data_IF_242656647587
#
_entry.id   IF_242656647587
#
_cell.length_a   1.000
_cell.length_b   1.000
_cell.length_c   1.000
_cell.angle_alpha   90.00
_cell.angle_beta   90.00
_cell.angle_gamma   90.00
#
_symmetry.space_group_name_H-M   'P 1'
#
loop_
_entity.id
_entity.type
_entity.pdbx_description
1 polymer ?
#
# COMPACT_ATOMS: atom_id res chain seq x y z
N UNK A 1 22.02 12.54 13.50
CA UNK A 1 21.16 11.91 13.46
C UNK A 1 20.03 13.03 13.59
N UNK A 2 19.30 13.16 12.33
CA UNK A 2 18.63 14.56 12.07
C UNK A 2 16.64 14.31 12.15
N UNK A 3 16.28 15.22 13.22
CA UNK A 3 15.07 14.83 12.96
C UNK A 3 13.96 15.94 11.98
N UNK A 4 13.06 15.39 11.22
CA UNK A 4 12.26 16.16 10.29
C UNK A 4 10.66 16.14 11.66
N UNK A 5 10.51 17.66 11.19
CA UNK A 5 9.19 17.69 12.00
C UNK A 5 7.98 18.79 11.36
N UNK A 6 7.17 18.18 11.70
CA UNK A 6 5.99 19.48 11.85
C UNK A 6 5.37 19.63 13.10
N UNK A 7 4.56 20.89 13.31
CA UNK A 7 4.61 21.45 14.68
C UNK A 7 2.93 22.04 14.21
N UNK A 8 1.86 21.86 14.84
CA UNK A 8 0.63 22.51 14.75
C UNK A 8 0.00 23.29 16.53
N UNK A 9 -0.50 23.84 15.87
CA UNK A 9 -1.42 24.73 17.04
C UNK A 9 -2.47 23.90 17.11
N UNK A 10 -3.19 23.47 17.97
CA UNK A 10 -4.39 22.52 17.86
C UNK A 10 -5.52 22.84 19.50
N UNK A 11 -4.85 24.10 19.87
CA UNK A 11 -5.57 24.10 21.12
C UNK A 11 -7.45 24.72 20.72
N UNK A 12 -7.81 24.68 19.46
CA UNK A 12 -8.94 25.10 19.11
C UNK A 12 -9.23 23.71 18.32
N UNK A 13 -10.87 23.24 18.69
CA UNK A 13 -11.34 22.16 18.36
C UNK A 13 -11.53 21.70 16.64
N UNK A 14 -11.59 22.80 15.81
CA UNK A 14 -11.64 22.68 14.71
C UNK A 14 -10.90 23.51 13.79
N UNK A 15 -9.79 23.77 14.28
CA UNK A 15 -9.02 24.96 14.05
C UNK A 15 -7.60 24.53 13.89
N UNK A 16 -6.84 24.00 12.66
CA UNK A 16 -5.42 23.54 13.15
C UNK A 16 -4.42 24.97 11.93
N UNK A 17 -3.87 25.44 13.15
CA UNK A 17 -2.55 26.45 12.92
C UNK A 17 -1.32 25.58 12.27
N UNK A 18 -0.95 25.93 11.57
CA UNK A 18 0.90 25.23 11.23
C UNK A 18 1.77 26.51 12.12
N UNK A 19 2.28 25.97 12.88
CA UNK A 19 3.71 26.69 13.37
C UNK A 19 4.55 26.58 13.26
N UNK A 20 5.49 25.33 12.30
CA UNK A 20 6.63 25.44 11.76
C UNK A 20 6.68 24.09 11.35
N UNK A 21 7.88 23.67 10.55
CA UNK A 21 7.88 22.82 9.82
C UNK A 21 9.82 22.58 9.50
N UNK A 22 10.05 21.43 9.30
CA UNK A 22 11.92 21.64 9.03
C UNK A 22 12.39 20.41 9.28
N UNK A 23 13.30 20.84 9.46
CA UNK A 23 14.14 19.57 9.70
C UNK A 23 15.62 20.50 10.90
N UNK A 24 15.44 19.60 11.80
CA UNK A 24 16.91 19.74 13.27
C UNK A 24 17.60 18.72 13.49
N UNK A 25 18.70 19.22 13.42
CA UNK A 25 20.24 18.67 13.72
C UNK A 25 20.37 18.14 14.91
N UNK A 26 21.50 17.41 14.99
CA UNK A 26 21.28 16.49 16.57
C UNK A 26 22.13 17.75 17.37
N UNK A 27 21.72 18.49 18.67
CA UNK A 27 22.41 19.28 19.28
C UNK A 27 22.08 20.67 19.01
N UNK A 28 20.90 21.40 18.00
CA UNK A 28 20.66 22.45 17.54
C UNK A 28 19.40 22.48 18.26
N UNK A 29 18.73 23.89 18.20
CA UNK A 29 17.55 24.23 18.47
C UNK A 29 17.12 25.23 17.24
N UNK A 30 15.27 24.77 17.33
CA UNK A 30 14.57 26.05 16.03
C UNK A 30 13.40 26.60 17.33
N UNK A 31 13.93 27.97 16.95
CA UNK A 31 12.42 28.85 17.37
C UNK A 31 11.31 28.59 16.51
N UNK A 32 10.07 28.09 17.10
CA UNK A 32 8.93 27.59 16.28
C UNK A 32 7.79 29.15 16.41
N UNK A 33 7.77 29.78 17.51
CA UNK A 33 6.53 31.09 17.30
C UNK A 33 7.31 31.83 18.98
N UNK A 34 6.70 32.83 18.98
CA UNK A 34 6.16 34.03 20.11
C UNK A 34 5.07 34.29 19.81
N UNK A 35 4.84 34.45 21.36
CA UNK A 35 3.37 35.12 21.58
C UNK A 35 3.31 35.75 22.60
N UNK A 36 2.25 37.23 22.74
CA UNK A 36 1.78 37.98 24.06
C UNK A 36 1.34 37.13 25.17
N UNK A 37 1.56 37.07 26.34
CA UNK A 37 0.84 35.84 27.08
C UNK A 37 -0.57 36.26 27.38
N UNK A 38 -1.32 37.35 26.96
CA UNK A 38 -2.98 37.43 26.49
C UNK A 38 -3.01 36.94 25.91
N UNK A 39 -2.06 35.89 24.96
CA UNK A 39 -2.74 34.98 23.62
C UNK A 39 -2.55 33.79 23.93
N UNK A 40 -1.82 33.25 24.88
CA UNK A 40 -1.75 32.13 25.77
C UNK A 40 -2.92 31.02 25.92
N UNK A 41 -4.13 31.35 25.81
CA UNK A 41 -4.94 30.61 25.59
C UNK A 41 -5.58 30.36 24.28
N UNK A 42 -5.01 30.74 23.54
CA UNK A 42 -4.97 30.12 22.04
C UNK A 42 -4.04 29.49 21.65
N UNK A 43 -2.69 29.17 22.37
CA UNK A 43 -1.89 28.48 22.61
C UNK A 43 -0.94 27.46 23.44
N UNK A 44 -2.49 26.77 23.83
CA UNK A 44 -2.73 25.53 24.81
C UNK A 44 -2.24 24.16 24.75
N UNK A 45 -2.52 24.10 22.89
CA UNK A 45 -1.83 22.66 22.96
C UNK A 45 -1.57 22.47 21.55
N UNK A 46 -0.37 21.83 21.32
CA UNK A 46 0.84 21.57 19.91
C UNK A 46 0.48 20.06 19.65
N UNK A 47 0.52 19.88 18.28
CA UNK A 47 0.53 18.21 18.10
C UNK A 47 1.94 18.30 17.31
N UNK A 48 2.96 17.79 17.57
CA UNK A 48 4.15 17.61 17.20
C UNK A 48 4.39 16.14 16.21
N UNK A 49 4.58 16.11 14.82
CA UNK A 49 5.24 14.95 14.44
C UNK A 49 6.43 15.15 14.03
N UNK A 50 7.07 14.15 13.98
CA UNK A 50 8.32 13.88 14.45
C UNK A 50 9.00 12.74 13.46
N UNK A 51 10.15 12.75 12.66
CA UNK A 51 10.62 11.82 11.66
C UNK A 51 12.15 11.37 11.92
N UNK A 52 12.71 10.85 12.45
CA UNK A 52 13.78 10.55 13.46
C UNK A 52 14.63 9.89 11.83
N UNK A 53 15.70 10.36 11.16
CA UNK A 53 16.41 9.45 10.09
C UNK A 53 17.89 9.70 10.48
N UNK A 54 18.42 8.76 9.99
CA UNK A 54 19.65 8.35 10.45
C UNK A 54 20.82 8.12 8.91
N UNK A 55 22.24 8.69 8.29
CA UNK A 55 22.54 8.09 7.18
C UNK A 55 23.45 6.88 7.43
N UNK A 56 23.56 6.91 8.68
CA UNK A 56 24.31 5.32 9.02
C UNK A 56 23.66 4.70 10.41
N UNK A 57 23.65 3.71 10.62
CA UNK A 57 23.44 3.10 12.28
C UNK A 57 22.91 1.64 12.40
N UNK A 58 22.34 1.29 13.23
CA UNK A 58 21.73 0.08 13.61
C UNK A 58 20.12 0.28 13.71
N UNK A 59 19.85 1.09 14.67
CA UNK A 59 18.42 1.14 15.00
C UNK A 59 17.28 2.17 14.02
N UNK A 60 16.09 1.42 13.82
CA UNK A 60 15.26 2.40 13.13
C UNK A 60 13.95 2.84 14.57
N UNK A 61 13.89 4.05 14.12
CA UNK A 61 12.75 4.81 15.11
C UNK A 61 11.20 4.40 14.64
N UNK A 62 10.48 4.80 15.31
CA UNK A 62 9.01 5.05 14.94
C UNK A 62 8.62 6.56 14.64
N UNK A 63 8.13 6.94 13.43
CA UNK A 63 7.59 8.19 13.44
C UNK A 63 6.73 8.19 14.99
N UNK A 64 6.94 9.72 15.61
CA UNK A 64 6.36 9.82 16.83
C UNK A 64 5.37 10.80 16.27
N UNK A 65 3.79 11.07 17.14
CA UNK A 65 2.75 11.93 17.05
C UNK A 65 2.59 12.56 18.27
N UNK A 66 2.56 13.28 18.43
CA UNK A 66 2.85 13.66 20.10
C UNK A 66 1.93 14.56 20.03
N UNK A 67 0.98 14.85 21.15
CA UNK A 67 -0.03 16.07 21.11
C UNK A 67 0.45 16.38 22.69
N UNK A 68 1.46 17.48 23.05
CA UNK A 68 2.04 18.21 24.08
C UNK A 68 0.64 19.52 24.66
N UNK A 69 0.02 19.36 25.79
CA UNK A 69 -0.52 20.51 26.40
C UNK A 69 -0.04 21.51 27.73
N UNK A 70 0.07 22.73 27.42
CA UNK A 70 0.87 23.28 28.06
C UNK A 70 0.04 24.33 28.98
N UNK A 71 -0.15 23.90 30.22
CA UNK A 71 -0.93 25.05 31.12
C UNK A 71 -0.41 26.47 31.43
N UNK A 72 -1.52 27.25 31.45
CA UNK A 72 -0.71 28.90 31.47
C UNK A 72 -0.05 28.95 32.71
N UNK A 73 -0.58 28.27 33.83
CA UNK A 73 0.64 28.16 34.94
C UNK A 73 1.25 27.97 34.98
N UNK A 74 1.95 26.83 33.45
CA UNK A 74 3.49 26.47 33.23
C UNK A 74 3.95 27.31 32.72
N UNK A 75 3.84 28.58 32.35
CA UNK A 75 4.27 29.39 31.01
C UNK A 75 5.24 30.36 32.07
N UNK A 76 4.36 30.76 33.08
CA UNK A 76 3.98 31.40 34.13
C UNK A 76 5.67 31.11 35.51
N UNK A 77 5.93 29.32 35.16
CA UNK A 77 7.16 29.03 36.33
C UNK A 77 8.15 28.32 35.06
N UNK A 78 9.13 29.41 35.06
CA UNK A 78 10.87 29.37 35.24
C UNK A 78 11.33 28.09 35.74
N UNK A 79 11.24 27.20 35.95
CA UNK A 79 11.33 25.99 36.76
C UNK A 79 12.73 25.59 36.66
N UNK A 80 12.94 25.10 35.40
CA UNK A 80 13.89 24.39 34.77
C UNK A 80 15.62 24.78 33.89
N UNK A 81 16.39 24.99 33.96
CA UNK A 81 17.48 24.94 33.06
C UNK A 81 17.40 24.44 32.10
N UNK A 82 17.73 25.06 30.66
CA UNK A 82 17.86 24.49 29.61
C UNK A 82 19.55 24.43 29.36
N UNK A 83 19.82 23.83 29.57
CA UNK A 83 21.80 23.90 29.59
C UNK A 83 21.70 24.07 28.16
N UNK A 84 21.54 23.82 27.28
CA UNK A 84 21.99 23.76 25.72
C UNK A 84 21.30 25.76 25.28
N UNK A 85 20.26 25.91 25.66
CA UNK A 85 19.46 27.33 25.63
C UNK A 85 20.07 28.10 26.35
N UNK A 86 20.84 28.38 27.29
CA UNK A 86 21.08 28.99 28.98
C UNK A 86 20.20 29.66 29.36
N UNK A 87 19.11 29.55 29.19
CA UNK A 87 18.14 29.84 29.71
C UNK A 87 17.15 29.26 30.10
N UNK A 88 16.61 29.61 31.23
CA UNK A 88 15.63 29.23 32.02
C UNK A 88 14.08 28.65 31.29
N UNK A 89 13.35 27.52 30.82
CA UNK A 89 11.91 27.33 30.45
C UNK A 89 11.30 26.18 31.17
N UNK A 90 10.25 25.51 30.54
CA UNK A 90 9.66 24.44 30.72
C UNK A 90 10.20 23.36 29.57
N UNK A 91 10.90 22.33 30.33
CA UNK A 91 11.19 20.71 29.05
C UNK A 91 9.97 20.02 29.05
N UNK A 92 9.57 19.30 28.47
CA UNK A 92 8.82 19.01 27.70
C UNK A 92 9.27 17.35 26.76
N UNK A 93 9.59 16.66 27.73
CA UNK A 93 10.68 15.10 26.87
C UNK A 93 9.64 14.37 25.84
N UNK A 94 10.17 14.46 24.64
CA UNK A 94 8.99 13.57 23.83
C UNK A 94 10.56 12.18 23.67
N UNK A 95 9.72 11.38 23.90
CA UNK A 95 10.65 9.78 23.32
C UNK A 95 9.80 9.56 22.51
N UNK A 96 10.71 8.65 21.12
CA UNK A 96 10.43 8.03 20.09
C UNK A 96 10.74 6.67 20.74
N UNK A 97 9.85 5.99 20.53
CA UNK A 97 9.65 4.55 20.30
C UNK A 97 10.29 3.75 19.21
N UNK A 98 11.79 2.85 19.25
CA UNK A 98 12.41 2.04 18.96
C UNK A 98 11.43 1.24 17.84
N UNK A 99 11.65 0.87 16.76
CA UNK A 99 11.05 0.11 15.62
C UNK A 99 11.41 -0.98 16.04
N UNK A 100 10.53 -1.93 16.87
CA UNK A 100 10.90 -3.25 16.57
C UNK A 100 10.02 -3.54 15.18
N UNK A 101 12.07 -3.90 14.45
CA UNK A 101 11.94 -4.59 13.37
C UNK A 101 11.65 -6.30 13.67
N UNK A 102 10.47 -6.76 14.55
CA UNK A 102 9.51 -7.84 14.43
C UNK A 102 9.71 -7.79 12.21
N UNK A 103 10.05 -8.77 11.68
CA UNK A 103 9.70 -9.42 10.20
C UNK A 103 8.34 -9.11 10.54
N UNK A 104 8.10 -8.03 9.57
CA UNK A 104 5.98 -8.24 9.36
C UNK A 104 6.40 -8.91 7.77
N UNK A 105 6.18 -10.62 8.08
CA UNK A 105 5.95 -11.22 7.69
C UNK A 105 4.83 -10.34 7.24
N UNK A 106 4.16 -10.11 5.84
CA UNK A 106 2.80 -9.93 5.89
C UNK A 106 1.76 -11.46 6.42
N UNK A 107 1.43 -11.42 7.48
CA UNK A 107 0.26 -12.50 7.93
C UNK A 107 -0.62 -11.75 7.20
N UNK A 108 -1.73 -12.37 6.62
CA UNK A 108 -2.92 -12.15 6.33
C UNK A 108 -3.75 -12.52 7.02
N UNK A 109 -3.94 -11.56 7.83
CA UNK A 109 -4.93 -11.77 8.89
C UNK A 109 -5.80 -11.24 8.26
N UNK A 110 -6.99 -11.40 8.10
CA UNK A 110 -7.92 -13.03 8.13
C UNK A 110 -7.93 -14.02 6.94
N UNK A 111 -7.65 -15.09 7.46
CA UNK A 111 -8.52 -15.87 6.41
C UNK A 111 -9.79 -16.58 6.24
N UNK A 112 -10.47 -16.08 6.89
CA UNK A 112 -11.93 -15.63 6.53
C UNK A 112 -12.76 -14.98 6.20
N UNK A 113 -12.26 -13.67 5.81
CA UNK A 113 -13.13 -12.37 5.10
C UNK A 113 -12.43 -12.59 3.81
N UNK A 114 -11.52 -13.16 3.48
CA UNK A 114 -11.49 -13.42 2.01
C UNK A 114 -12.39 -14.20 1.27
N UNK A 115 -12.52 -15.08 2.14
CA UNK A 115 -13.05 -16.43 1.42
C UNK A 115 -14.60 -16.07 1.37
N UNK A 116 -15.38 -14.54 1.94
CA UNK A 116 -16.27 -13.98 1.47
C UNK A 116 -16.93 -12.85 0.29
N UNK A 117 -15.10 -12.37 0.00
CA UNK A 117 -15.34 -11.78 -1.15
C UNK A 117 -14.20 -12.44 -2.64
N UNK A 118 -14.02 -13.77 -2.36
CA UNK A 118 -13.89 -14.71 -3.41
C UNK A 118 -15.43 -14.31 -4.98
N UNK A 119 -15.31 -13.97 -5.34
CA UNK A 119 -16.28 -13.66 -6.73
C UNK A 119 -16.20 -14.76 -7.46
N UNK A 120 -17.42 -15.42 -7.35
CA UNK A 120 -17.40 -16.90 -8.15
C UNK A 120 -17.05 -16.59 -9.22
N UNK A 121 -15.55 -17.22 -9.36
CA UNK A 121 -14.18 -17.65 -10.57
C UNK A 121 -15.73 -18.72 -11.58
N UNK A 122 -15.56 -17.72 -12.77
CA UNK A 122 -16.84 -19.43 -13.61
C UNK A 122 -15.89 -20.25 -13.84
N UNK A 123 -16.37 -21.69 -13.66
CA UNK A 123 -15.71 -22.57 -13.87
C UNK A 123 -15.14 -22.89 -15.55
N UNK A 124 -16.02 -21.82 -16.51
CA UNK A 124 -15.57 -21.63 -17.89
C UNK A 124 -15.81 -20.22 -18.28
N UNK A 125 -14.65 -19.62 -18.28
CA UNK A 125 -14.49 -18.40 -19.06
C UNK A 125 -14.10 -17.95 -21.02
N UNK A 126 -14.87 -17.17 -21.02
CA UNK A 126 -14.71 -16.68 -22.49
C UNK A 126 -13.27 -15.83 -22.69
N UNK A 127 -12.31 -15.75 -23.52
CA UNK A 127 -11.24 -15.10 -23.07
C UNK A 127 -11.64 -13.81 -24.38
N UNK A 128 -12.51 -13.98 -25.26
CA UNK A 128 -12.65 -12.82 -26.15
C UNK A 128 -13.19 -11.71 -25.74
N UNK A 129 -12.58 -10.41 -26.09
CA UNK A 129 -12.81 -8.83 -25.83
C UNK A 129 -13.95 -8.55 -26.65
N UNK A 130 -15.39 -8.37 -26.36
CA UNK A 130 -15.95 -7.78 -27.49
C UNK A 130 -15.82 -5.97 -27.04
N UNK A 131 -15.74 -5.08 -28.39
CA UNK A 131 -15.23 -3.91 -28.12
C UNK A 131 -13.81 -3.14 -28.27
N UNK A 132 -14.18 -2.73 -29.67
CA UNK A 132 -13.29 -1.85 -30.30
C UNK A 132 -13.86 -1.38 -31.95
N UNK A 133 -14.55 -0.55 -31.46
CA UNK A 133 -15.11 0.13 -32.85
C UNK A 133 -13.94 0.66 -33.72
N UNK A 134 -13.40 0.05 -34.99
CA UNK A 134 -12.98 0.06 -35.64
C UNK A 134 -12.44 1.48 -36.18
N UNK A 135 -11.61 2.25 -36.40
CA UNK A 135 -11.44 3.24 -37.12
C UNK A 135 -10.35 2.70 -37.91
N UNK A 136 -10.56 3.66 -39.29
CA UNK A 136 -9.77 2.23 -40.52
C UNK A 136 -8.49 3.31 -40.93
N UNK A 137 -7.49 2.00 -40.29
CA UNK A 137 -5.73 2.60 -41.04
C UNK A 137 -4.96 1.72 -39.84
N UNK A 138 -5.16 1.06 -38.21
CA UNK A 138 -4.39 0.80 -37.75
C UNK A 138 -4.99 -0.80 -37.28
N UNK A 139 -5.24 -1.95 -38.24
CA UNK A 139 -5.31 -3.08 -37.68
C UNK A 139 -3.84 -3.81 -36.90
N UNK A 140 -2.91 -3.69 -37.33
CA UNK A 140 -2.05 -4.24 -37.06
C UNK A 140 -1.50 -4.15 -34.74
N UNK A 141 -1.73 -2.86 -35.13
CA UNK A 141 -1.32 -2.32 -33.61
C UNK A 141 -2.74 -3.10 -32.98
N UNK A 142 -4.10 -2.74 -33.03
CA UNK A 142 -5.33 -3.18 -32.50
C UNK A 142 -5.18 -4.69 -32.11
N UNK A 143 -4.80 -5.77 -32.96
CA UNK A 143 -4.62 -6.83 -33.03
C UNK A 143 -3.51 -7.15 -32.01
N UNK A 144 -1.98 -6.34 -31.71
CA UNK A 144 -1.22 -7.20 -30.96
C UNK A 144 -2.17 -6.34 -29.32
N UNK A 145 -2.73 -5.05 -29.33
CA UNK A 145 -3.24 -4.86 -28.30
C UNK A 145 -4.67 -5.97 -27.70
N UNK A 146 -5.49 -6.15 -28.38
CA UNK A 146 -6.73 -7.26 -28.13
C UNK A 146 -5.78 -8.32 -27.93
N UNK A 147 -4.21 -9.13 -28.26
CA UNK A 147 -4.08 -10.01 -28.32
C UNK A 147 -3.18 -10.03 -26.38
N UNK A 148 -2.84 -8.51 -26.16
CA UNK A 148 -2.06 -8.56 -24.61
C UNK A 148 -3.19 -8.60 -23.89
N UNK A 149 -4.29 -7.89 -23.86
CA UNK A 149 -5.31 -7.84 -23.36
C UNK A 149 -6.24 -8.86 -23.06
N UNK A 150 -6.09 -9.75 -24.15
CA UNK A 150 -6.61 -11.47 -24.25
C UNK A 150 -6.06 -12.14 -22.62
N UNK A 151 -4.67 -11.77 -23.03
CA UNK A 151 -2.89 -12.29 -21.82
C UNK A 151 -3.26 -12.02 -20.48
N UNK A 152 -3.65 -10.76 -20.40
CA UNK A 152 -3.61 -10.57 -19.41
C UNK A 152 -4.91 -10.72 -18.83
N UNK A 153 -6.30 -10.44 -19.30
CA UNK A 153 -7.15 -11.25 -18.54
C UNK A 153 -7.27 -12.95 -18.27
N UNK A 154 -6.69 -13.77 -19.07
CA UNK A 154 -5.90 -14.88 -18.86
C UNK A 154 -5.35 -14.89 -17.62
N UNK A 155 -4.15 -14.63 -17.45
CA UNK A 155 -3.29 -14.23 -16.01
C UNK A 155 -4.09 -14.15 -15.17
N UNK A 156 -4.96 -13.06 -14.50
CA UNK A 156 -5.64 -12.74 -13.68
C UNK A 156 -6.54 -13.38 -13.32
N UNK A 157 -7.39 -14.18 -14.51
CA UNK A 157 -8.57 -15.22 -14.23
C UNK A 157 -7.73 -16.86 -13.48
N UNK A 158 -6.90 -17.23 -13.75
CA UNK A 158 -5.42 -17.95 -13.56
C UNK A 158 -5.47 -18.05 -12.12
N UNK A 159 -4.65 -16.56 -11.34
CA UNK A 159 -4.85 -16.12 -10.29
C UNK A 159 -5.84 -16.17 -9.53
N UNK A 160 -6.95 -15.76 -9.82
CA UNK A 160 -7.95 -15.63 -9.18
C UNK A 160 -8.80 -17.18 -8.94
N UNK A 161 -8.73 -18.19 -9.92
CA UNK A 161 -8.72 -19.55 -9.93
C UNK A 161 -7.97 -20.50 -9.05
N UNK A 162 -6.74 -19.94 -8.50
CA UNK A 162 -6.04 -20.37 -7.36
C UNK A 162 -6.17 -20.17 -6.23
N UNK A 163 -6.35 -18.92 -5.82
CA UNK A 163 -6.78 -18.26 -4.95
C UNK A 163 -8.19 -18.64 -4.43
N UNK A 164 -9.18 -18.80 -5.27
CA UNK A 164 -10.06 -19.51 -5.32
C UNK A 164 -10.58 -20.85 -4.81
N UNK A 165 -9.13 -21.36 -5.28
CA UNK A 165 -8.89 -23.09 -4.37
C UNK A 165 -9.35 -23.70 -5.51
N UNK A 166 -9.91 -23.56 -6.85
CA UNK A 166 -10.53 -23.86 -8.10
C UNK A 166 -9.85 -25.45 -8.16
N UNK A 167 -9.86 -26.63 -8.69
CA UNK A 167 -9.66 -27.74 -9.07
C UNK A 167 -9.33 -27.45 -10.44
N UNK A 168 -10.28 -27.23 -11.23
CA UNK A 168 -10.60 -26.65 -12.92
C UNK A 168 -10.70 -25.67 -13.31
N UNK A 169 -10.17 -24.70 -14.17
CA UNK A 169 -11.02 -23.99 -15.01
C UNK A 169 -10.64 -23.99 -16.21
N UNK A 170 -11.77 -23.88 -17.03
CA UNK A 170 -11.97 -24.18 -18.61
C UNK A 170 -11.39 -22.61 -19.62
N UNK A 171 -10.81 -22.81 -19.89
CA UNK A 171 -10.45 -21.12 -20.98
C UNK A 171 -10.59 -21.37 -22.63
N UNK A 172 -11.91 -20.49 -22.62
CA UNK A 172 -12.10 -20.77 -24.25
C UNK A 172 -11.70 -19.18 -24.92
N UNK A 173 -10.39 -19.79 -26.05
CA UNK A 173 -9.40 -18.88 -26.48
C UNK A 173 -9.63 -19.01 -28.07
N UNK A 174 -10.63 -19.31 -28.72
CA UNK A 174 -10.87 -20.05 -30.52
C UNK A 174 -10.15 -20.52 -31.06
N UNK A 175 -10.55 -20.77 -32.19
CA UNK A 175 -9.88 -21.58 -32.94
C UNK A 175 -8.33 -20.94 -33.37
N UNK A 176 -8.88 -19.45 -34.10
CA UNK A 176 -7.68 -18.88 -34.61
C UNK A 176 -6.71 -19.13 -35.34
N UNK A 177 -5.55 -18.30 -35.47
CA UNK A 177 -4.49 -18.61 -36.13
C UNK A 177 -3.44 -19.61 -34.54
N UNK A 178 -3.91 -20.32 -33.93
CA UNK A 178 -3.27 -20.61 -32.36
C UNK A 178 -2.03 -19.97 -31.37
N UNK A 179 -2.42 -18.49 -31.66
CA UNK A 179 -1.34 -17.53 -31.43
C UNK A 179 -1.96 -17.69 -29.84
N UNK A 180 -2.55 -17.18 -29.32
CA UNK A 180 -3.04 -17.21 -28.10
C UNK A 180 -3.49 -18.36 -27.20
N UNK A 181 -3.43 -20.10 -27.68
CA UNK A 181 -3.26 -21.02 -27.09
C UNK A 181 -1.88 -20.92 -27.12
N UNK A 182 -0.73 -20.88 -27.75
CA UNK A 182 0.50 -21.29 -27.48
C UNK A 182 1.00 -20.23 -26.76
N UNK A 183 0.49 -19.31 -26.62
CA UNK A 183 1.30 -18.42 -25.41
C UNK A 183 0.49 -18.42 -23.69
N UNK A 184 -0.91 -18.61 -23.77
CA UNK A 184 -1.04 -19.41 -22.95
C UNK A 184 -0.84 -20.75 -22.07
N UNK A 185 -0.08 -21.87 -23.22
CA UNK A 185 0.46 -22.91 -22.75
C UNK A 185 1.81 -22.74 -22.01
N UNK A 186 2.18 -21.51 -23.12
CA UNK A 186 3.98 -21.25 -22.17
C UNK A 186 3.47 -20.57 -20.87
N UNK A 187 3.01 -19.88 -20.51
CA UNK A 187 2.17 -19.22 -18.90
C UNK A 187 2.03 -20.64 -18.61
N UNK A 188 0.95 -21.69 -19.01
CA UNK A 188 0.67 -22.65 -17.87
C UNK A 188 1.86 -23.62 -17.62
N UNK A 189 2.97 -23.92 -18.77
CA UNK A 189 4.41 -24.64 -18.61
C UNK A 189 5.03 -24.22 -17.26
N UNK A 190 4.96 -22.74 -17.40
CA UNK A 190 5.95 -22.31 -15.89
C UNK A 190 5.52 -21.92 -14.59
N UNK A 191 4.03 -22.29 -14.99
CA UNK A 191 2.93 -21.70 -13.44
C UNK A 191 3.37 -23.13 -12.50
N UNK A 192 3.95 -22.57 -11.09
CA UNK A 192 4.21 -22.92 -10.33
C UNK A 192 3.00 -24.54 -9.59
N UNK A 193 1.76 -23.55 -9.82
CA UNK A 193 0.34 -24.05 -9.22
C UNK A 193 -0.63 -24.85 -10.05
N UNK A 194 0.02 -24.91 -11.64
CA UNK A 194 -1.02 -25.70 -12.23
C UNK A 194 -0.20 -27.18 -11.90
N UNK A 195 -1.51 -27.92 -12.24
CA UNK A 195 -1.13 -29.34 -12.25
C UNK A 195 -0.65 -29.87 -13.39
N UNK A 196 -2.01 -29.84 -14.22
CA UNK A 196 -1.55 -30.23 -16.35
C UNK A 196 -2.88 -28.99 -16.53
N UNK A 197 -2.52 -29.27 -17.91
CA UNK A 197 -3.29 -29.06 -18.78
C UNK A 197 -3.86 -29.78 -20.17
N UNK A 198 -4.95 -29.65 -20.67
CA UNK A 198 -5.33 -30.31 -21.81
C UNK A 198 -6.99 -29.90 -22.44
N UNK A 199 -6.72 -30.24 -24.07
CA UNK A 199 -7.67 -29.43 -24.69
C UNK A 199 -9.19 -30.04 -23.68
N UNK A 200 -9.84 -29.31 -24.10
CA UNK A 200 -11.07 -29.25 -23.51
C UNK A 200 -12.49 -30.26 -24.56
N UNK A 201 -13.41 -30.36 -23.25
CA UNK A 201 -14.39 -31.44 -24.20
C UNK A 201 -14.67 -31.03 -25.46
N UNK A 202 -14.63 -31.30 -26.76
CA UNK A 202 -14.41 -30.82 -28.58
C UNK A 202 -15.36 -31.04 -28.49
N UNK A 203 -16.57 -31.80 -27.88
CA UNK A 203 -18.07 -32.26 -28.59
C UNK A 203 -18.90 -30.67 -27.65
N UNK A 204 -18.37 -29.79 -26.64
CA UNK A 204 -18.59 -28.96 -26.12
C UNK A 204 -17.89 -27.65 -26.31
N UNK A 205 -16.82 -27.52 -26.76
CA UNK A 205 -16.73 -26.30 -26.99
C UNK A 205 -15.38 -26.02 -28.45
N UNK A 206 -15.69 -27.15 -29.31
CA UNK A 206 -14.39 -27.43 -30.74
C UNK A 206 -13.23 -27.88 -29.77
N UNK A 207 -12.09 -27.37 -30.49
CA UNK A 207 -10.58 -27.37 -30.28
C UNK A 207 -10.26 -26.07 -29.97
N UNK A 208 -11.17 -24.76 -29.49
CA UNK A 208 -11.12 -23.13 -29.06
C UNK A 208 -10.70 -23.47 -27.26
N UNK A 209 -10.34 -23.78 -26.94
CA UNK A 209 -10.57 -24.34 -25.42
C UNK A 209 -9.61 -24.96 -24.51
N UNK A 210 -8.97 -24.70 -23.87
CA UNK A 210 -7.95 -25.98 -22.40
C UNK A 210 -8.50 -25.76 -21.64
N UNK A 211 -8.55 -26.98 -21.01
CA UNK A 211 -8.95 -27.39 -19.70
C UNK A 211 -7.68 -27.38 -19.12
N UNK A 212 -7.78 -26.05 -17.23
CA UNK A 212 -6.41 -26.31 -16.94
C UNK A 212 -6.97 -26.75 -15.56
N UNK A 213 -6.54 -27.96 -14.82
CA UNK A 213 -6.22 -28.30 -13.43
C UNK A 213 -5.11 -27.82 -12.52
N UNK A 214 -5.66 -27.55 -11.70
CA UNK A 214 -4.52 -26.93 -10.03
C UNK A 214 -4.65 -27.51 -9.38
N UNK A 215 -3.43 -27.09 -8.40
CA UNK A 215 -2.96 -27.76 -7.65
C UNK A 215 -4.01 -27.56 -6.13
N UNK A 216 -5.03 -28.16 -5.75
CA UNK A 216 -5.84 -27.95 -4.41
C UNK A 216 -4.89 -27.94 -3.21
N UNK A 217 -4.87 -27.12 -2.27
CA UNK A 217 -4.34 -26.89 -1.05
C UNK A 217 -4.76 -27.60 -0.44
N UNK A 218 -4.14 -29.30 0.39
CA UNK A 218 -4.25 -29.65 0.82
C UNK A 218 -4.37 -29.31 2.42
#
# INVERSE_FOLDING_TARGET
>A
AQVQFSCYNVSQPNSIKVVGRGDVDKATSQHLISFPLEQAESYKAFRLQLLRYISSGQKILQPADVTVKIREASLLKENQDIAFLGQKGLLVPIEIQEQNTKNTSIEITDKEEIAAVLEDVPEVVDLHIEGFDVKEGNESIMAESIFRSQLERFNNLLEKAIAANMERIIFIHGVGNGTLKMEIQKVLMRHKNVKRWEEADTKKFGYGATAVFLKVRE
#
